data_IF_327248216079
#
_entry.id   IF_327248216079
#
_cell.length_a   1.000
_cell.length_b   1.000
_cell.length_c   1.000
_cell.angle_alpha   90.00
_cell.angle_beta   90.00
_cell.angle_gamma   90.00
#
_symmetry.space_group_name_H-M   'P 1'
#
loop_
_entity.id
_entity.type
_entity.pdbx_description
1 polymer ?
#
# COMPACT_ATOMS: atom_id res chain seq x y z
N UNK A 1 -10.26 -10.20 22.73
CA UNK A 1 -11.62 -9.53 22.71
C UNK A 1 -11.38 -9.59 21.28
N UNK A 2 -13.28 -10.68 20.50
CA UNK A 2 -13.43 -10.66 18.99
C UNK A 2 -13.91 -9.00 18.55
N UNK A 3 -13.13 -8.91 17.63
CA UNK A 3 -13.59 -8.04 16.93
C UNK A 3 -14.09 -8.35 15.72
N UNK A 4 -16.02 -7.77 15.53
CA UNK A 4 -16.92 -8.19 14.73
C UNK A 4 -16.90 -7.26 13.56
N UNK A 5 -16.10 -7.54 12.57
CA UNK A 5 -16.03 -6.75 11.24
C UNK A 5 -16.01 -7.64 10.16
N UNK A 6 -17.19 -8.38 9.72
CA UNK A 6 -17.28 -9.01 8.23
C UNK A 6 -18.23 -8.67 7.21
N UNK A 7 -18.46 -7.10 7.63
CA UNK A 7 -19.82 -6.51 6.68
C UNK A 7 -19.30 -5.18 5.69
N UNK A 8 -17.60 -4.71 6.41
CA UNK A 8 -17.01 -3.08 5.64
C UNK A 8 -15.64 -3.29 5.50
N UNK A 9 -15.07 -5.12 5.68
CA UNK A 9 -13.65 -4.83 5.45
C UNK A 9 -13.23 -4.16 4.18
N UNK A 10 -12.20 -3.10 4.06
CA UNK A 10 -11.67 -2.77 3.03
C UNK A 10 -10.29 -3.71 2.63
N UNK A 11 -10.46 -4.63 1.89
CA UNK A 11 -8.68 -5.92 2.18
C UNK A 11 -7.89 -5.01 1.37
N UNK A 12 -8.11 -3.96 0.57
CA UNK A 12 -6.71 -3.37 0.04
C UNK A 12 -6.07 -2.14 0.95
N UNK A 13 -6.87 -1.89 2.40
CA UNK A 13 -6.51 -1.36 3.07
C UNK A 13 -5.82 -1.87 4.22
N UNK A 14 -6.30 -3.72 4.37
CA UNK A 14 -5.91 -4.19 5.80
C UNK A 14 -4.29 -4.66 4.93
N UNK A 15 -3.99 -5.41 3.40
CA UNK A 15 -3.24 -5.22 2.81
C UNK A 15 -1.73 -4.27 2.69
N UNK A 16 -2.33 -3.13 2.76
CA UNK A 16 -1.40 -1.92 2.82
C UNK A 16 -0.96 -1.45 4.45
N UNK A 17 -1.90 -2.00 5.46
CA UNK A 17 -1.39 -2.05 6.68
C UNK A 17 -0.02 -2.87 6.97
N UNK A 18 -0.45 -4.12 6.45
CA UNK A 18 0.18 -5.18 6.67
C UNK A 18 1.52 -5.29 6.19
N UNK A 19 1.75 -4.83 4.81
CA UNK A 19 2.87 -4.01 4.15
C UNK A 19 3.39 -2.59 4.65
N UNK A 20 2.66 -1.50 5.09
CA UNK A 20 3.66 -0.85 6.13
C UNK A 20 3.87 -1.70 7.22
N UNK A 21 3.98 -2.51 8.13
CA UNK A 21 4.46 -3.42 9.08
C UNK A 21 5.96 -3.75 8.88
N UNK A 22 5.55 -4.95 7.25
CA UNK A 22 6.63 -5.33 6.89
C UNK A 22 8.04 -4.47 7.01
N UNK A 23 7.72 -3.43 5.68
CA UNK A 23 8.15 -2.93 5.83
C UNK A 23 9.28 -1.61 6.59
N UNK A 24 8.81 -2.11 7.75
CA UNK A 24 9.60 -1.46 9.18
C UNK A 24 10.50 -2.27 9.78
N UNK A 25 10.40 -3.57 9.09
CA UNK A 25 11.33 -4.15 9.46
C UNK A 25 12.61 -4.57 8.48
N UNK A 26 12.53 -3.79 7.54
CA UNK A 26 13.76 -3.93 6.52
C UNK A 26 14.87 -2.81 7.23
N UNK A 27 16.30 -3.63 7.09
CA UNK A 27 17.39 -2.99 7.03
C UNK A 27 17.69 -2.05 6.06
N UNK A 28 17.39 -0.68 6.00
CA UNK A 28 17.48 0.24 4.83
C UNK A 28 18.89 1.30 5.12
N UNK A 29 19.34 2.15 3.96
CA UNK A 29 19.92 3.20 4.79
C UNK A 29 19.09 4.53 4.81
N UNK A 30 19.74 5.25 5.90
CA UNK A 30 18.76 6.52 6.77
C UNK A 30 17.91 7.01 5.91
N UNK A 31 18.34 7.43 4.54
CA UNK A 31 17.81 8.33 3.92
C UNK A 31 16.94 7.28 3.03
N UNK A 32 17.02 6.11 2.40
CA UNK A 32 15.95 5.13 1.98
C UNK A 32 15.03 4.64 2.90
N UNK A 33 15.41 4.94 3.92
CA UNK A 33 14.46 4.18 5.24
C UNK A 33 13.17 5.47 5.51
N UNK A 34 13.56 6.71 5.35
CA UNK A 34 12.48 7.91 5.96
C UNK A 34 11.49 7.57 4.52
N UNK A 35 12.22 7.45 3.10
CA UNK A 35 11.22 7.78 1.91
C UNK A 35 9.86 6.35 1.87
N UNK A 36 10.97 5.19 2.31
CA UNK A 36 10.58 3.95 2.10
C UNK A 36 8.97 3.77 3.54
N UNK A 37 9.42 4.43 4.30
CA UNK A 37 8.04 5.18 5.42
C UNK A 37 7.13 5.65 5.15
N UNK A 38 7.53 6.99 4.53
CA UNK A 38 6.60 7.91 3.99
C UNK A 38 5.89 7.24 2.80
N UNK A 39 6.72 6.88 1.65
CA UNK A 39 5.77 5.95 0.48
C UNK A 39 4.59 4.94 1.34
N UNK A 40 5.38 4.09 1.89
CA UNK A 40 4.44 3.07 2.26
C UNK A 40 3.20 3.39 3.19
N UNK A 41 3.42 4.26 3.99
CA UNK A 41 2.19 4.77 4.57
C UNK A 41 1.54 5.99 3.97
N UNK A 42 2.01 6.70 3.04
CA UNK A 42 1.05 7.59 1.94
C UNK A 42 0.04 6.01 1.05
N UNK A 43 0.76 4.94 0.60
CA UNK A 43 -0.15 3.57 0.60
C UNK A 43 -1.28 3.16 1.22
N UNK A 44 -1.37 3.32 2.39
CA UNK A 44 -2.32 2.93 3.14
C UNK A 44 -3.59 4.45 3.75
N UNK A 45 -2.60 5.59 3.84
CA UNK A 45 -3.56 6.79 4.13
C UNK A 45 -4.37 7.51 2.64
N UNK A 46 -3.39 6.92 1.17
CA UNK A 46 -4.63 7.53 0.47
C UNK A 46 -5.66 6.20 0.01
N UNK A 47 -5.74 4.91 0.08
CA UNK A 47 -6.42 3.65 0.29
C UNK A 47 -7.38 3.88 1.27
N UNK A 48 -7.40 4.81 2.64
CA UNK A 48 -8.18 5.28 3.57
C UNK A 48 -9.26 5.97 3.11
N UNK A 49 -8.63 7.31 2.19
CA UNK A 49 -9.25 8.37 2.23
C UNK A 49 -9.81 8.21 0.99
N UNK A 50 -9.56 8.07 -0.16
CA UNK A 50 -10.14 7.52 -1.43
C UNK A 50 -11.56 6.11 -1.18
N UNK A 51 -11.37 5.56 -0.01
CA UNK A 51 -12.33 5.05 0.17
C UNK A 51 -14.04 5.24 0.42
N UNK A 52 -13.41 6.99 1.36
CA UNK A 52 -14.53 7.75 1.82
C UNK A 52 -14.88 8.50 0.62
N UNK A 53 -14.34 8.46 -0.36
CA UNK A 53 -14.65 10.04 -1.55
C UNK A 53 -16.45 9.47 -1.76
N UNK A 54 -17.19 10.48 -2.41
CA UNK A 54 -18.52 9.84 -2.81
C UNK A 54 -18.69 9.65 -4.24
N UNK A 55 -17.48 10.31 -5.16
CA UNK A 55 -17.81 9.99 -6.32
C UNK A 55 -16.62 9.05 -7.12
N UNK A 56 -16.64 8.21 -7.93
CA UNK A 56 -15.70 7.30 -8.56
C UNK A 56 -14.77 8.05 -9.00
N UNK A 57 -14.70 9.37 -9.62
CA UNK A 57 -13.53 10.07 -10.39
C UNK A 57 -12.66 10.68 -9.08
N UNK A 58 -13.13 11.16 -7.96
CA UNK A 58 -12.41 11.10 -6.74
C UNK A 58 -11.52 9.92 -6.22
N UNK A 59 -12.25 8.73 -5.42
CA UNK A 59 -11.86 7.55 -5.56
C UNK A 59 -10.73 7.32 -6.17
N UNK A 60 -10.73 7.17 -7.74
CA UNK A 60 -9.78 7.10 -8.74
C UNK A 60 -8.20 7.78 -8.37
N UNK A 61 -8.84 8.83 -7.95
CA UNK A 61 -7.70 9.74 -7.78
C UNK A 61 -6.98 9.33 -7.02
N UNK A 62 -7.29 9.15 -5.48
CA UNK A 62 -6.57 8.37 -4.27
C UNK A 62 -6.03 7.25 -4.70
N UNK A 63 -6.82 6.61 -5.70
CA UNK A 63 -5.75 5.23 -5.47
C UNK A 63 -4.74 5.36 -6.69
N UNK A 64 -4.99 6.19 -7.47
CA UNK A 64 -4.04 6.58 -8.42
C UNK A 64 -2.49 6.58 -7.60
N UNK A 65 -2.68 7.77 -6.64
CA UNK A 65 -1.65 8.54 -5.23
C UNK A 65 -0.94 7.28 -5.12
N UNK A 66 -1.81 6.49 -4.55
CA UNK A 66 -1.46 5.13 -3.68
C UNK A 66 -0.39 4.19 -4.28
N UNK A 67 -1.13 3.78 -5.86
CA UNK A 67 -0.19 2.94 -6.77
C UNK A 67 0.91 3.73 -7.00
N UNK A 68 0.71 5.25 -7.31
CA UNK A 68 2.52 5.59 -7.59
C UNK A 68 3.34 5.44 -6.31
N UNK A 69 3.08 5.79 -4.96
CA UNK A 69 3.44 5.66 -3.42
C UNK A 69 4.06 3.91 -3.57
N UNK A 70 3.19 3.50 -3.96
CA UNK A 70 3.18 1.89 -3.84
C UNK A 70 4.84 1.66 -4.79
N UNK A 71 4.91 1.74 -6.17
CA UNK A 71 5.84 1.95 -7.21
C UNK A 71 7.25 2.50 -6.95
N UNK A 72 7.31 3.42 -6.06
CA UNK A 72 8.45 4.36 -5.22
C UNK A 72 8.88 3.07 -3.95
N UNK A 73 7.97 2.66 -3.21
CA UNK A 73 8.34 1.01 -2.46
C UNK A 73 9.19 0.23 -3.36
N UNK A 74 8.32 -0.31 -4.00
CA UNK A 74 8.97 -1.19 -5.14
C UNK A 74 10.94 -1.32 -5.83
N UNK A 75 10.50 0.05 -6.40
CA UNK A 75 11.78 0.96 -6.98
C UNK A 75 12.80 1.25 -5.47
N UNK A 76 12.66 0.99 -4.14
CA UNK A 76 13.29 0.96 -2.90
C UNK A 76 13.90 -0.51 -2.67
N UNK A 77 12.88 -1.05 -2.76
CA UNK A 77 13.34 -2.58 -2.57
C UNK A 77 13.99 -3.20 -3.78
N UNK A 78 13.62 -3.26 -4.95
CA UNK A 78 14.80 -3.05 -5.89
C UNK A 78 16.64 -2.38 -5.82
N UNK A 79 16.13 -1.32 -5.58
CA UNK A 79 17.59 -0.81 -5.18
C UNK A 79 18.50 -1.04 -4.11
N UNK A 80 17.44 -1.90 -3.06
CA UNK A 80 18.46 -2.27 -1.76
C UNK A 80 18.48 -4.13 -2.08
N UNK A 81 18.20 -4.65 -3.42
CA UNK A 81 18.20 -6.04 -3.30
C UNK A 81 17.47 -6.90 -2.66
N UNK A 82 16.53 -6.38 -1.79
CA UNK A 82 15.36 -6.93 -1.18
C UNK A 82 14.69 -8.27 -1.47
N UNK A 83 15.24 -9.67 -1.54
CA UNK A 83 14.77 -10.93 -2.07
C UNK A 83 13.72 -12.04 -0.60
N UNK A 84 12.90 -10.78 0.30
CA UNK A 84 12.33 -11.69 0.77
C UNK A 84 10.87 -11.79 0.14
N UNK A 85 10.39 -13.17 -0.54
CA UNK A 85 9.60 -13.99 -1.07
C UNK A 85 8.14 -13.49 -0.64
N UNK A 86 7.77 -13.51 0.72
CA UNK A 86 6.78 -13.49 1.35
C UNK A 86 6.11 -11.86 1.41
N UNK A 87 7.34 -10.71 1.45
CA UNK A 87 7.53 -9.06 1.13
C UNK A 87 6.75 -9.13 -0.18
N UNK A 88 7.44 -9.38 -1.28
CA UNK A 88 7.14 -9.38 -2.15
C UNK A 88 6.08 -9.96 -3.23
N UNK A 89 5.50 -10.67 -2.46
CA UNK A 89 4.30 -11.72 -3.07
C UNK A 89 3.07 -10.51 -2.36
N UNK A 90 3.29 -10.08 -0.94
CA UNK A 90 2.19 -8.94 -0.41
C UNK A 90 2.21 -7.88 -1.08
N UNK A 91 3.63 -7.55 -1.75
CA UNK A 91 3.68 -6.38 -2.43
C UNK A 91 2.90 -6.28 -3.42
N UNK A 92 3.09 -7.17 -4.84
CA UNK A 92 2.38 -7.85 -5.86
C UNK A 92 1.24 -7.97 -5.55
N UNK A 93 0.43 -8.56 -4.67
CA UNK A 93 -1.11 -9.04 -4.09
C UNK A 93 -1.13 -7.54 -4.01
N UNK A 94 -0.94 -6.38 -3.42
CA UNK A 94 -1.64 -5.11 -3.43
C UNK A 94 -1.10 -4.31 -4.18
N UNK A 95 -0.55 -4.36 -4.74
CA UNK A 95 -0.29 -3.73 -6.49
C UNK A 95 -0.91 -4.14 -6.87
N UNK A 96 -1.79 -5.03 -7.24
CA UNK A 96 -3.03 -5.61 -8.32
C UNK A 96 -4.22 -5.53 -7.93
N UNK A 97 -4.28 -5.63 -6.37
CA UNK A 97 -5.57 -4.85 -6.13
C UNK A 97 -5.32 -3.33 -5.85
N UNK A 98 -4.75 -2.68 -5.73
CA UNK A 98 -4.81 -1.42 -6.03
C UNK A 98 -5.10 -0.79 -7.35
N UNK A 99 -4.41 -1.58 -8.37
CA UNK A 99 -4.57 -1.26 -9.54
C UNK A 99 -6.07 -1.28 -10.28
N UNK A 100 -6.26 -2.67 -9.45
CA UNK A 100 -7.94 -2.99 -9.83
C UNK A 100 -8.80 -1.78 -9.18
N UNK A 101 -8.50 -1.56 -8.33
CA UNK A 101 -9.71 -0.28 -7.38
C UNK A 101 -9.20 1.39 -8.69
N UNK A 102 -7.90 1.37 -9.40
CA UNK A 102 -8.30 2.29 -10.51
C UNK A 102 -8.68 2.28 -11.97
N UNK A 103 -8.82 0.95 -12.36
CA UNK A 103 -9.80 0.61 -13.47
C UNK A 103 -11.42 1.12 -12.85
N UNK A 104 -11.80 0.40 -11.85
CA UNK A 104 -13.11 -0.38 -11.78
C UNK A 104 -14.02 1.46 -10.76
N UNK A 105 -13.38 2.31 -10.35
CA UNK A 105 -13.66 3.69 -10.27
C UNK A 105 -13.47 4.54 -11.13
#
# INVERSE_FOLDING_TARGET
MKQNDSKYRFRSLDLAVEFCQQVKLLKLPIHLRDQMLRASSSVALNLAEGSGKPSPKDKKRFYSIALGSLRECQAIMRIEGIEDLKLLDLTDHLGASIYKLTLAT
#
